data_IF_181258993955
#
_entry.id   IF_181258993955
#
_cell.length_a   1.000
_cell.length_b   1.000
_cell.length_c   1.000
_cell.angle_alpha   90.00
_cell.angle_beta   90.00
_cell.angle_gamma   90.00
#
_symmetry.space_group_name_H-M   'P 1'
#
loop_
_entity.id
_entity.type
_entity.pdbx_description
1 polymer ?
#
# COMPACT_ATOMS: atom_id res chain seq x y z
N UNK A 1 -4.21 57.89 46.57
CA UNK A 1 -3.97 58.43 47.14
C UNK A 1 -2.55 58.70 48.07
N UNK A 2 -1.15 59.11 47.48
CA UNK A 2 -0.67 60.01 47.24
C UNK A 2 -0.04 60.12 48.92
N UNK A 3 1.54 60.51 48.63
CA UNK A 3 2.06 61.79 48.21
C UNK A 3 3.33 61.10 47.57
N UNK A 4 3.18 62.59 46.90
CA UNK A 4 4.60 63.26 45.92
C UNK A 4 6.06 63.83 46.64
N UNK A 5 6.93 63.35 46.15
CA UNK A 5 7.44 64.69 45.78
C UNK A 5 9.02 64.13 45.00
N UNK A 6 9.17 65.03 44.35
CA UNK A 6 10.28 65.31 42.96
C UNK A 6 11.42 66.39 43.21
N UNK A 7 12.76 66.02 42.19
CA UNK A 7 13.30 66.55 42.23
C UNK A 7 14.12 67.43 43.17
N UNK A 8 16.10 67.46 42.93
CA UNK A 8 16.44 67.41 41.12
C UNK A 8 17.99 66.70 40.83
N UNK A 9 17.62 66.92 39.52
CA UNK A 9 19.10 66.03 38.56
C UNK A 9 20.35 66.87 38.32
N UNK A 10 21.00 65.50 37.98
CA UNK A 10 22.82 66.18 37.51
C UNK A 10 22.60 65.24 36.44
N UNK A 11 23.70 65.70 35.25
CA UNK A 11 23.87 64.89 33.97
C UNK A 11 25.51 64.33 34.47
N UNK A 12 25.49 63.19 34.43
CA UNK A 12 26.56 62.97 33.60
C UNK A 12 27.22 61.35 33.22
N UNK A 13 27.67 61.19 31.99
CA UNK A 13 28.02 59.59 32.26
C UNK A 13 29.01 58.39 32.49
N UNK A 14 29.07 57.43 32.27
CA UNK A 14 30.32 56.81 32.80
C UNK A 14 30.43 55.50 32.23
N UNK A 15 31.82 55.61 32.30
CA UNK A 15 32.81 55.06 30.74
C UNK A 15 32.74 53.45 30.90
N UNK A 16 33.39 53.36 29.97
CA UNK A 16 33.76 51.53 29.43
C UNK A 16 34.68 50.83 30.86
N UNK A 17 34.42 49.32 30.65
CA UNK A 17 35.24 48.73 31.66
C UNK A 17 36.73 47.91 31.19
N UNK A 18 37.16 47.91 32.42
CA UNK A 18 38.68 47.70 32.11
C UNK A 18 38.81 46.22 32.92
N UNK A 19 40.04 45.45 32.17
CA UNK A 19 40.37 43.82 32.13
C UNK A 19 41.20 43.94 33.74
N UNK A 20 41.05 42.86 34.52
CA UNK A 20 41.98 42.36 35.43
C UNK A 20 41.94 40.83 35.16
N UNK A 21 43.84 39.96 34.88
CA UNK A 21 43.79 39.31 34.95
C UNK A 21 43.93 38.32 36.33
N UNK A 22 44.11 36.52 35.94
CA UNK A 22 44.70 35.58 36.20
C UNK A 22 44.49 35.14 37.59
N UNK A 23 44.17 33.96 38.33
CA UNK A 23 44.89 33.02 38.95
C UNK A 23 44.09 31.52 38.66
N UNK A 24 44.50 30.64 38.45
CA UNK A 24 46.11 29.80 38.63
C UNK A 24 45.52 28.80 39.32
N UNK A 25 45.49 27.22 37.86
CA UNK A 25 44.66 25.72 38.04
C UNK A 25 45.56 24.52 37.25
N UNK A 26 46.12 23.94 37.57
CA UNK A 26 46.88 22.84 36.80
C UNK A 26 46.37 22.56 35.44
N UNK A 27 47.32 22.11 34.41
CA UNK A 27 46.82 21.26 33.24
C UNK A 27 46.40 20.30 33.33
N UNK A 28 44.83 19.77 32.56
CA UNK A 28 44.55 18.29 32.68
C UNK A 28 45.39 17.78 31.36
N UNK A 29 46.26 16.80 31.41
CA UNK A 29 46.42 15.25 30.39
C UNK A 29 46.44 15.15 28.86
N UNK A 30 47.57 16.03 28.29
CA UNK A 30 47.35 15.59 27.06
C UNK A 30 47.15 14.08 26.42
N UNK A 31 45.77 13.60 27.00
CA UNK A 31 45.13 12.14 26.06
C UNK A 31 43.51 12.24 26.22
N UNK A 32 42.99 12.71 25.60
CA UNK A 32 41.69 12.57 24.74
C UNK A 32 41.43 13.43 23.12
N UNK A 33 42.21 12.63 22.26
CA UNK A 33 41.95 13.18 20.79
C UNK A 33 40.51 12.41 20.91
N UNK A 34 39.21 13.08 21.40
CA UNK A 34 38.23 12.93 20.78
C UNK A 34 38.42 13.61 19.14
N UNK A 35 38.84 12.32 18.08
CA UNK A 35 38.32 12.68 16.94
C UNK A 35 37.15 13.64 16.24
N UNK A 36 37.00 15.05 16.13
CA UNK A 36 35.98 15.71 15.65
C UNK A 36 35.93 14.98 14.61
N UNK A 37 34.35 14.37 14.67
CA UNK A 37 34.31 13.63 12.71
C UNK A 37 33.69 14.93 12.03
N UNK A 38 34.63 14.50 10.80
CA UNK A 38 34.28 15.92 9.66
C UNK A 38 33.55 16.05 9.63
N UNK A 39 32.63 17.52 10.41
CA UNK A 39 31.35 17.58 10.04
C UNK A 39 31.34 17.76 8.36
N UNK A 40 30.21 17.32 7.48
CA UNK A 40 30.28 17.70 6.33
C UNK A 40 29.17 18.81 5.96
N UNK A 41 29.31 20.08 6.17
CA UNK A 41 29.05 21.15 5.70
C UNK A 41 28.39 21.20 4.38
N UNK A 42 27.07 20.93 4.36
CA UNK A 42 27.03 21.09 2.71
C UNK A 42 27.23 22.82 1.85
N UNK A 43 27.46 22.47 1.04
CA UNK A 43 27.98 24.04 0.31
C UNK A 43 26.39 24.62 0.54
N UNK A 44 26.74 26.05 0.45
CA UNK A 44 25.69 26.88 0.43
C UNK A 44 24.19 27.04 -0.36
N UNK A 45 25.11 26.34 -1.98
CA UNK A 45 24.34 25.85 -3.16
C UNK A 45 23.35 24.64 -2.18
N UNK A 46 24.22 23.60 -1.88
CA UNK A 46 23.24 22.52 -1.46
C UNK A 46 22.13 23.04 -0.31
N UNK A 47 22.68 23.61 0.11
CA UNK A 47 22.06 23.69 1.58
C UNK A 47 20.49 24.51 1.17
N UNK A 48 20.75 25.55 0.35
CA UNK A 48 19.44 26.12 -0.66
C UNK A 48 18.88 25.20 -1.23
N UNK A 49 19.03 24.68 -2.01
CA UNK A 49 18.60 23.44 -2.77
C UNK A 49 17.88 22.40 -1.51
N UNK A 50 18.26 22.43 -0.51
CA UNK A 50 17.76 21.36 0.97
C UNK A 50 16.31 22.23 1.07
N UNK A 51 16.48 23.21 1.32
CA UNK A 51 16.04 24.49 1.82
C UNK A 51 14.59 24.74 0.79
N UNK A 52 14.97 24.95 -0.09
CA UNK A 52 13.81 25.15 -1.37
C UNK A 52 12.95 23.88 -1.29
N UNK A 53 13.69 22.87 -1.68
CA UNK A 53 13.17 21.25 -1.32
C UNK A 53 12.06 20.81 -0.18
N UNK A 54 12.59 21.75 0.92
CA UNK A 54 11.83 21.26 2.27
C UNK A 54 10.56 21.67 2.02
N UNK A 55 11.27 23.78 1.75
CA UNK A 55 9.68 24.90 1.40
C UNK A 55 8.62 24.10 0.56
N UNK A 56 9.08 23.64 -0.33
CA UNK A 56 8.34 22.74 -1.56
C UNK A 56 7.61 21.51 -0.53
N UNK A 57 8.61 20.66 0.26
CA UNK A 57 7.74 19.52 0.68
C UNK A 57 6.83 20.15 1.85
N UNK A 58 6.60 21.22 2.50
CA UNK A 58 6.21 21.61 3.83
C UNK A 58 4.80 22.40 3.04
N UNK A 59 4.56 23.20 2.00
CA UNK A 59 3.69 23.49 0.79
C UNK A 59 2.66 22.93 0.66
N UNK A 60 3.18 21.46 0.80
CA UNK A 60 2.09 20.19 0.40
C UNK A 60 2.06 19.10 1.66
N UNK A 61 2.39 19.68 2.53
CA UNK A 61 1.55 18.42 3.92
C UNK A 61 0.79 18.14 3.61
N UNK A 62 -0.13 19.20 3.20
CA UNK A 62 -2.26 18.70 2.85
C UNK A 62 -1.89 16.63 2.21
N UNK A 63 -2.08 15.98 3.55
CA UNK A 63 -2.46 14.55 2.83
C UNK A 63 -1.13 13.82 3.12
N UNK A 64 0.24 14.01 3.50
CA UNK A 64 1.32 13.36 3.66
C UNK A 64 0.88 13.00 5.36
N UNK A 65 0.24 11.88 5.85
CA UNK A 65 0.85 11.19 7.09
C UNK A 65 0.94 9.41 6.62
N UNK A 66 2.39 9.50 7.15
CA UNK A 66 2.31 7.85 6.56
C UNK A 66 1.80 7.06 7.43
N UNK A 67 0.84 6.04 7.81
CA UNK A 67 0.12 5.89 8.34
C UNK A 67 0.30 3.84 8.07
N UNK A 68 1.49 3.11 7.99
CA UNK A 68 1.14 1.95 7.42
C UNK A 68 0.43 1.20 8.33
N UNK A 69 0.27 0.80 9.06
CA UNK A 69 -0.72 0.37 10.05
C UNK A 69 -2.22 0.69 9.93
N UNK A 70 -2.60 1.79 9.54
CA UNK A 70 -3.69 1.68 8.29
C UNK A 70 -3.48 0.59 7.03
N UNK A 71 -2.62 1.37 6.58
CA UNK A 71 -2.67 0.59 5.34
C UNK A 71 -2.72 -1.37 5.16
N UNK A 72 -1.82 -1.90 5.67
CA UNK A 72 -2.17 -2.87 6.46
C UNK A 72 -3.20 -3.30 6.83
N UNK A 73 -4.05 -2.75 8.07
CA UNK A 73 -5.66 -3.00 8.42
C UNK A 73 -6.53 -2.78 6.66
N UNK A 74 -6.54 -2.13 5.57
CA UNK A 74 -7.41 -1.56 4.60
C UNK A 74 -6.77 -3.11 3.63
N UNK A 75 -5.68 -3.84 3.65
CA UNK A 75 -5.29 -5.00 2.70
C UNK A 75 -6.18 -6.38 2.93
N UNK A 76 -5.85 -6.19 4.75
CA UNK A 76 -6.78 -7.06 5.40
C UNK A 76 -8.49 -7.25 5.44
N UNK A 77 -8.81 -5.75 5.39
CA UNK A 77 -10.17 -5.73 5.63
C UNK A 77 -10.90 -6.03 4.03
N UNK A 78 -9.76 -5.75 3.18
CA UNK A 78 -10.33 -6.46 1.48
C UNK A 78 -9.97 -7.35 1.45
N UNK A 79 -9.10 -8.11 2.48
CA UNK A 79 -9.03 -10.06 1.92
C UNK A 79 -10.02 -10.31 2.40
N UNK A 80 -10.50 -9.74 3.62
CA UNK A 80 -11.99 -10.74 4.19
C UNK A 80 -13.15 -9.93 3.76
N UNK A 81 -13.34 -9.36 2.95
CA UNK A 81 -14.49 -8.78 1.92
C UNK A 81 -14.53 -9.95 0.82
N UNK A 82 -13.38 -10.00 0.31
CA UNK A 82 -13.37 -10.69 -0.95
C UNK A 82 -13.83 -12.40 -0.86
N UNK A 83 -13.09 -13.07 0.61
CA UNK A 83 -13.55 -14.46 0.80
C UNK A 83 -15.27 -14.07 1.27
N UNK A 84 -15.34 -13.22 2.30
CA UNK A 84 -16.85 -13.42 2.52
C UNK A 84 -18.00 -13.39 1.65
N UNK A 85 -17.45 -12.64 0.11
CA UNK A 85 -18.30 -12.59 -0.60
C UNK A 85 -18.14 -13.66 -1.78
N UNK A 86 -16.93 -14.45 -2.01
CA UNK A 86 -16.76 -15.43 -2.30
C UNK A 86 -17.30 -16.61 -1.90
N UNK A 87 -17.65 -16.91 -0.93
CA UNK A 87 -18.07 -17.85 0.55
C UNK A 87 -19.57 -17.53 0.26
N UNK A 88 -20.31 -16.27 -0.11
CA UNK A 88 -21.88 -16.41 0.18
C UNK A 88 -22.51 -16.77 -2.01
N UNK A 89 -21.13 -16.32 -2.85
CA UNK A 89 -21.96 -16.60 -4.19
C UNK A 89 -20.79 -17.10 -5.29
N UNK A 90 -20.08 -17.76 -4.66
CA UNK A 90 -19.30 -18.44 -5.43
C UNK A 90 -20.13 -20.47 -5.67
N UNK A 91 -19.98 -21.31 -6.04
CA UNK A 91 -20.60 -22.40 -5.94
C UNK A 91 -19.81 -23.92 -4.84
N UNK A 92 -20.77 -23.81 -3.91
CA UNK A 92 -20.08 -24.72 -2.85
C UNK A 92 -18.84 -26.38 -3.45
N UNK A 93 -19.54 -26.81 -4.84
CA UNK A 93 -19.05 -28.05 -5.36
C UNK A 93 -17.94 -27.50 -6.45
N UNK A 94 -17.16 -27.82 -7.38
CA UNK A 94 -16.34 -27.41 -8.07
C UNK A 94 -17.50 -27.83 -9.58
N UNK A 95 -17.90 -26.71 -10.12
CA UNK A 95 -18.78 -27.04 -11.26
C UNK A 95 -18.39 -27.90 -12.58
N UNK A 96 -19.76 -28.58 -13.06
CA UNK A 96 -19.56 -29.97 -13.93
C UNK A 96 -19.27 -28.66 -15.38
N UNK A 97 -17.59 -28.54 -15.55
CA UNK A 97 -16.55 -28.20 -16.72
C UNK A 97 -16.27 -28.53 -17.60
N UNK A 98 -16.75 -28.38 -18.89
CA UNK A 98 -15.85 -29.01 -19.84
C UNK A 98 -14.12 -28.49 -19.77
N UNK A 99 -13.42 -29.71 -20.74
CA UNK A 99 -12.16 -29.40 -20.67
C UNK A 99 -11.68 -28.56 -21.07
N UNK A 100 -12.30 -27.32 -22.37
CA UNK A 100 -12.16 -26.59 -23.33
C UNK A 100 -12.20 -25.19 -21.72
N UNK A 101 -13.08 -24.96 -21.04
CA UNK A 101 -13.59 -24.27 -19.74
C UNK A 101 -12.31 -24.10 -18.60
N UNK A 102 -12.47 -25.78 -18.23
CA UNK A 102 -11.19 -25.64 -17.31
C UNK A 102 -10.01 -25.03 -17.61
N UNK A 103 -9.57 -25.23 -18.99
CA UNK A 103 -8.03 -24.65 -19.14
C UNK A 103 -8.57 -22.91 -19.40
N UNK A 104 -9.47 -22.59 -20.06
CA UNK A 104 -9.41 -21.52 -20.34
C UNK A 104 -9.40 -20.75 -18.84
N UNK A 105 -10.32 -21.50 -17.58
CA UNK A 105 -9.91 -20.51 -16.49
C UNK A 105 -8.56 -20.56 -15.60
N UNK A 106 -8.04 -21.04 -15.97
CA UNK A 106 -6.32 -21.83 -15.69
C UNK A 106 -5.66 -20.68 -16.52
N UNK A 107 -5.92 -20.39 -17.89
CA UNK A 107 -5.74 -19.32 -18.20
C UNK A 107 -5.72 -17.86 -18.34
N UNK A 108 -7.27 -17.74 -17.90
CA UNK A 108 -7.48 -16.16 -17.27
C UNK A 108 -6.46 -16.03 -16.12
N UNK A 109 -5.98 -17.23 -15.40
CA UNK A 109 -5.34 -16.35 -14.21
C UNK A 109 -3.71 -16.63 -14.11
N UNK A 110 -2.88 -16.63 -15.37
CA UNK A 110 -1.60 -16.38 -15.99
C UNK A 110 -1.06 -15.39 -15.04
N UNK A 111 -0.07 -15.97 -14.51
CA UNK A 111 1.11 -15.22 -13.41
C UNK A 111 0.54 -15.51 -12.05
N UNK A 112 -1.08 -16.18 -11.70
CA UNK A 112 -1.12 -16.30 -10.64
C UNK A 112 -1.44 -17.89 -10.02
N UNK A 113 -1.83 -18.89 -11.36
CA UNK A 113 -2.28 -20.01 -11.39
C UNK A 113 -1.27 -20.56 -12.32
N UNK A 114 -0.07 -21.82 -11.74
CA UNK A 114 0.44 -22.40 -12.45
C UNK A 114 0.05 -23.32 -13.85
N UNK A 115 0.31 -23.38 -15.18
CA UNK A 115 -0.01 -23.11 -16.54
C UNK A 115 -0.77 -24.56 -16.73
N UNK A 116 -0.65 -25.47 -16.09
CA UNK A 116 -1.13 -26.62 -16.25
C UNK A 116 -2.84 -27.22 -16.04
N UNK A 117 -2.45 -29.08 -16.54
CA UNK A 117 -3.93 -29.22 -16.73
C UNK A 117 -4.71 -28.95 -15.44
N UNK A 118 -6.12 -28.77 -15.28
CA UNK A 118 -6.75 -28.64 -13.86
C UNK A 118 -6.68 -30.48 -13.36
N UNK A 119 -6.40 -31.29 -13.88
CA UNK A 119 -6.58 -32.28 -13.19
C UNK A 119 -4.83 -32.47 -12.69
N UNK A 120 -4.29 -32.49 -12.95
CA UNK A 120 -2.52 -32.35 -12.32
C UNK A 120 -2.89 -31.50 -11.15
N UNK A 121 -3.31 -29.92 -11.36
CA UNK A 121 -3.41 -28.98 -9.92
C UNK A 121 -4.16 -29.48 -8.91
N UNK A 122 -5.28 -30.24 -9.27
CA UNK A 122 -6.41 -30.85 -7.86
C UNK A 122 -5.26 -31.66 -7.71
N UNK A 123 -4.75 -32.43 -8.54
CA UNK A 123 -4.11 -33.75 -7.61
C UNK A 123 -2.69 -33.16 -6.65
N UNK A 124 -2.40 -32.45 -6.53
CA UNK A 124 -1.05 -31.25 -6.15
C UNK A 124 -1.88 -30.83 -4.66
N UNK A 125 -3.00 -30.43 -4.54
CA UNK A 125 -3.88 -30.21 -3.38
C UNK A 125 -4.08 -31.08 -2.28
N UNK A 126 -4.32 -30.91 -1.01
CA UNK A 126 -5.36 -32.18 -0.03
C UNK A 126 -6.64 -31.78 -0.23
N UNK A 127 -7.30 -32.82 0.05
CA UNK A 127 -8.89 -33.16 -0.57
C UNK A 127 -9.40 -32.00 0.02
N UNK A 128 -9.35 -31.09 1.26
CA UNK A 128 -10.23 -29.80 1.61
C UNK A 128 -10.12 -28.74 0.62
N UNK A 129 -8.44 -28.78 -0.15
CA UNK A 129 -8.34 -27.70 -1.50
C UNK A 129 -8.50 -28.03 -2.44
N UNK A 130 -9.25 -29.18 -2.57
CA UNK A 130 -9.64 -29.73 -4.35
C UNK A 130 -11.16 -29.32 -4.31
N UNK A 131 -11.56 -29.65 -3.00
CA UNK A 131 -12.93 -29.57 -3.16
C UNK A 131 -13.71 -27.61 -3.15
N UNK A 132 -12.90 -27.15 -2.34
CA UNK A 132 -12.86 -25.07 -2.26
C UNK A 132 -12.18 -24.93 -3.58
N UNK A 133 -11.58 -25.29 -4.01
CA UNK A 133 -10.89 -24.75 -5.53
C UNK A 133 -11.40 -23.95 -6.25
N UNK A 134 -12.86 -24.00 -6.74
CA UNK A 134 -13.63 -22.98 -7.22
C UNK A 134 -13.55 -21.49 -6.46
N UNK A 135 -13.15 -21.88 -5.16
CA UNK A 135 -13.46 -20.37 -4.13
C UNK A 135 -12.31 -19.87 -4.46
N UNK A 136 -10.96 -20.66 -4.05
CA UNK A 136 -9.82 -20.33 -4.14
C UNK A 136 -9.40 -19.38 -5.89
N UNK A 137 -10.26 -19.48 -6.84
CA UNK A 137 -10.30 -19.05 -8.27
C UNK A 137 -10.92 -17.88 -8.11
N UNK A 138 -12.23 -17.96 -7.65
CA UNK A 138 -13.06 -16.62 -7.82
C UNK A 138 -11.88 -15.84 -7.08
N UNK A 139 -11.95 -15.96 -5.84
CA UNK A 139 -10.88 -14.75 -5.46
C UNK A 139 -9.92 -14.29 -6.05
N UNK A 140 -8.49 -15.43 -6.64
CA UNK A 140 -7.82 -15.10 -7.32
C UNK A 140 -8.10 -13.80 -8.81
N UNK A 141 -9.46 -14.35 -9.33
CA UNK A 141 -10.13 -13.55 -10.47
C UNK A 141 -10.21 -12.13 -9.85
N UNK A 142 -11.13 -12.25 -8.54
CA UNK A 142 -11.24 -10.79 -8.09
C UNK A 142 -10.16 -10.00 -7.68
N UNK A 143 -9.06 -10.32 -7.20
CA UNK A 143 -7.91 -9.49 -6.56
C UNK A 143 -7.08 -9.45 -7.83
N UNK A 144 -6.83 -10.47 -9.05
CA UNK A 144 -5.73 -9.70 -10.25
C UNK A 144 -6.72 -8.80 -10.94
N UNK A 145 -8.01 -8.65 -10.89
CA UNK A 145 -8.72 -7.92 -11.78
C UNK A 145 -8.69 -6.46 -10.79
N UNK A 146 -8.91 -6.68 -9.22
CA UNK A 146 -8.81 -5.08 -8.58
C UNK A 146 -7.29 -4.66 -8.91
N UNK A 147 -6.22 -5.45 -8.67
CA UNK A 147 -4.72 -4.96 -8.79
C UNK A 147 -4.48 -4.52 -9.93
N UNK A 148 -4.88 -5.38 -11.39
CA UNK A 148 -4.60 -4.95 -12.65
C UNK A 148 -5.49 -3.15 -12.96
N UNK A 149 -6.35 -3.13 -12.17
CA UNK A 149 -7.46 -2.08 -13.24
C UNK A 149 -6.60 -0.59 -11.75
N UNK A 150 -7.00 -0.88 -10.72
CA UNK A 150 -6.27 0.23 -9.84
C UNK A 150 -4.94 0.33 -9.27
N UNK A 151 -3.69 -0.51 -9.30
CA UNK A 151 -2.96 -0.12 -8.72
C UNK A 151 -1.84 0.03 -9.78
N UNK A 152 -2.27 -0.88 -10.98
CA UNK A 152 -1.08 -0.74 -12.29
C UNK A 152 -1.60 0.91 -13.25
N UNK A 153 -2.93 1.47 -13.06
CA UNK A 153 -3.49 2.61 -13.32
C UNK A 153 -4.05 3.93 -12.04
N UNK A 154 -3.16 4.71 -11.52
CA UNK A 154 -3.15 5.38 -10.01
C UNK A 154 -4.04 6.74 -10.93
N UNK A 155 -4.16 6.70 -12.55
CA UNK A 155 -4.72 8.14 -13.23
C UNK A 155 -6.05 8.07 -13.53
N UNK A 156 -6.45 6.89 -13.84
CA UNK A 156 -8.08 6.20 -14.64
C UNK A 156 -9.05 7.40 -14.55
N UNK A 157 -8.90 7.96 -13.37
CA UNK A 157 -10.15 8.56 -12.85
C UNK A 157 -10.22 10.49 -13.45
N UNK A 158 -9.22 10.43 -13.93
CA UNK A 158 -8.71 12.41 -13.95
C UNK A 158 -9.48 11.82 -15.58
N UNK A 159 -10.42 13.40 -15.56
CA UNK A 159 -11.16 13.19 -16.89
C UNK A 159 -10.52 13.90 -18.38
N UNK A 160 -9.29 14.68 -18.15
CA UNK A 160 -8.66 15.06 -19.03
C UNK A 160 -9.05 16.53 -19.91
N UNK A 161 -9.87 17.43 -19.09
CA UNK A 161 -10.89 18.47 -19.75
C UNK A 161 -10.15 19.39 -19.62
N UNK A 162 -10.39 20.60 -20.45
CA UNK A 162 -9.76 21.73 -20.67
C UNK A 162 -10.36 22.62 -20.29
N UNK A 163 -11.60 22.59 -20.33
CA UNK A 163 -12.61 23.28 -19.31
C UNK A 163 -14.04 22.64 -19.08
N UNK A 164 -14.72 23.30 -18.17
CA UNK A 164 -16.47 23.09 -18.08
C UNK A 164 -17.03 21.93 -19.21
N UNK A 165 -16.95 23.08 -20.63
CA UNK A 165 -17.22 22.69 -21.77
C UNK A 165 -17.39 21.48 -22.57
N UNK A 166 -15.68 21.10 -22.11
CA UNK A 166 -14.85 19.78 -22.62
C UNK A 166 -15.28 18.53 -22.43
N UNK A 167 -15.23 17.73 -23.14
CA UNK A 167 -15.95 16.21 -22.85
C UNK A 167 -14.93 15.42 -22.54
N UNK A 168 -14.54 14.10 -21.54
CA UNK A 168 -13.58 13.33 -21.11
C UNK A 168 -12.51 13.13 -22.19
N UNK A 169 -11.36 13.60 -22.03
CA UNK A 169 -9.89 13.03 -22.55
C UNK A 169 -9.68 11.52 -22.21
N UNK A 170 -10.23 10.44 -23.06
CA UNK A 170 -9.96 8.73 -22.36
C UNK A 170 -8.35 8.70 -22.91
N UNK A 171 -7.77 9.17 -23.78
CA UNK A 171 -6.27 9.51 -23.68
C UNK A 171 -5.38 10.01 -22.80
N UNK A 172 -5.74 10.47 -21.56
CA UNK A 172 -5.23 11.78 -20.66
C UNK A 172 -4.57 10.94 -19.57
N UNK A 173 -5.31 9.90 -19.16
CA UNK A 173 -4.41 9.15 -17.99
C UNK A 173 -3.53 8.27 -18.48
N UNK A 174 -3.25 7.74 -19.87
CA UNK A 174 -2.14 7.21 -20.16
C UNK A 174 -1.45 7.83 -20.63
N UNK A 175 -1.41 9.33 -21.06
CA UNK A 175 -0.42 10.12 -21.41
C UNK A 175 0.15 10.61 -19.58
N UNK A 176 -0.66 10.71 -18.80
CA UNK A 176 0.20 11.26 -17.34
C UNK A 176 1.18 10.11 -16.79
N UNK A 177 0.27 8.72 -17.12
CA UNK A 177 1.29 7.65 -16.67
C UNK A 177 2.79 7.46 -18.03
N UNK A 178 2.24 7.96 -18.82
CA UNK A 178 3.28 8.36 -19.41
C UNK A 178 4.53 9.30 -19.20
N UNK A 179 4.18 10.33 -18.34
CA UNK A 179 4.64 11.58 -18.16
C UNK A 179 5.19 11.08 -17.54
N UNK A 180 4.92 9.94 -16.19
CA UNK A 180 5.18 10.09 -14.61
C UNK A 180 6.61 9.04 -15.27
N UNK A 181 6.51 8.13 -15.95
CA UNK A 181 7.54 6.82 -16.37
C UNK A 181 9.15 7.42 -16.78
N UNK A 182 9.03 9.20 -17.51
CA UNK A 182 10.04 9.48 -17.57
C UNK A 182 10.16 10.27 -16.93
N UNK A 183 9.80 10.99 -15.67
CA UNK A 183 9.74 11.84 -14.66
C UNK A 183 10.67 10.77 -13.92
N UNK A 184 10.52 9.68 -13.79
CA UNK A 184 10.98 8.41 -12.46
C UNK A 184 11.89 7.93 -13.33
N UNK A 185 12.24 7.88 -14.65
CA UNK A 185 13.57 7.52 -15.21
C UNK A 185 14.46 8.58 -14.75
N UNK A 186 14.31 9.57 -14.65
CA UNK A 186 15.04 10.81 -14.44
C UNK A 186 15.77 11.37 -13.25
N UNK A 187 14.22 11.48 -11.76
CA UNK A 187 14.15 11.45 -10.86
C UNK A 187 13.68 10.99 -10.31
N UNK A 188 13.43 9.35 -9.66
CA UNK A 188 12.27 8.60 -8.77
C UNK A 188 11.54 9.36 -7.92
N UNK A 189 12.55 10.27 -6.98
CA UNK A 189 11.78 10.86 -5.67
C UNK A 189 10.97 11.83 -6.05
N UNK A 190 11.19 12.74 -6.86
CA UNK A 190 10.46 13.99 -7.73
C UNK A 190 9.38 13.46 -8.39
N UNK A 191 9.34 12.14 -8.99
CA UNK A 191 8.44 11.50 -10.04
C UNK A 191 7.58 10.89 -8.64
N UNK A 192 7.79 10.14 -8.12
CA UNK A 192 6.83 9.64 -7.00
C UNK A 192 6.10 11.05 -6.23
N UNK A 193 7.04 12.01 -5.94
CA UNK A 193 6.72 13.02 -5.15
C UNK A 193 4.82 13.68 -5.86
N UNK A 194 5.71 13.94 -7.08
CA UNK A 194 4.51 14.36 -8.19
C UNK A 194 3.25 13.75 -8.44
N UNK A 195 3.51 12.40 -8.79
CA UNK A 195 2.15 11.15 -8.35
C UNK A 195 1.39 11.63 -7.35
N UNK A 196 2.08 11.87 -5.88
CA UNK A 196 1.26 12.05 -4.86
C UNK A 196 0.65 12.87 -4.53
N UNK A 197 1.05 13.85 -4.93
CA UNK A 197 0.45 15.77 -4.79
C UNK A 197 -0.51 15.57 -5.92
N UNK A 198 -0.37 15.22 -6.79
CA UNK A 198 -1.92 14.81 -8.15
C UNK A 198 -2.60 14.10 -7.93
N UNK A 199 -2.69 13.19 -7.32
CA UNK A 199 -3.42 12.28 -6.63
C UNK A 199 -4.18 12.94 -5.38
N UNK A 200 -3.54 13.55 -4.17
CA UNK A 200 -3.80 14.24 -3.03
C UNK A 200 -4.47 15.26 -3.44
N UNK A 201 -4.44 15.91 -4.19
CA UNK A 201 -5.29 17.07 -4.29
C UNK A 201 -6.29 16.87 -5.23
N UNK A 202 -5.87 15.70 -6.28
CA UNK A 202 -7.56 15.38 -6.92
C UNK A 202 -8.31 14.54 -6.48
N UNK A 203 -8.08 14.38 -4.88
CA UNK A 203 -9.33 13.34 -4.37
C UNK A 203 -9.28 14.34 -2.72
N UNK A 204 -8.99 15.57 -2.43
CA UNK A 204 -8.94 16.28 -1.23
C UNK A 204 -10.47 16.11 -0.51
N UNK A 205 -10.85 15.72 0.30
CA UNK A 205 -11.99 15.50 0.99
C UNK A 205 -12.30 16.56 2.05
N UNK A 206 -13.43 17.29 1.68
CA UNK A 206 -13.88 18.31 3.05
C UNK A 206 -14.68 17.69 4.42
N UNK A 207 -13.67 16.72 4.69
CA UNK A 207 -14.04 16.26 6.31
C UNK A 207 -13.60 16.76 7.22
N UNK A 208 -13.45 16.08 8.58
CA UNK A 208 -12.88 16.61 9.73
C UNK A 208 -11.54 15.70 10.14
N UNK A 209 -11.16 15.19 9.17
CA UNK A 209 -10.19 14.63 9.19
C UNK A 209 -8.56 14.97 8.66
N UNK A 210 -9.25 15.52 7.01
CA UNK A 210 -8.58 16.22 6.40
C UNK A 210 -8.01 17.87 6.95
N UNK A 211 -6.59 17.67 7.24
CA UNK A 211 -5.99 18.80 7.18
C UNK A 211 -6.56 20.14 6.34
N UNK A 212 -7.46 21.29 6.53
CA UNK A 212 -7.66 22.56 5.31
C UNK A 212 -6.40 23.64 5.64
N UNK A 213 -6.04 24.06 4.96
CA UNK A 213 -5.35 25.31 5.04
C UNK A 213 -6.45 26.39 4.90
N UNK A 214 -6.42 27.64 5.81
CA UNK A 214 -6.58 28.79 5.46
C UNK A 214 -6.68 29.42 3.92
N UNK A 215 -5.86 28.68 3.08
CA UNK A 215 -5.75 29.22 1.69
C UNK A 215 -6.97 27.82 0.69
N UNK A 216 -7.26 27.12 1.21
CA UNK A 216 -8.13 26.47 0.02
C UNK A 216 -9.35 27.07 -0.14
N UNK A 217 -9.92 26.41 -1.46
CA UNK A 217 -10.96 26.81 -2.34
C UNK A 217 -11.84 25.98 -1.71
N UNK A 218 -12.81 25.87 -0.72
CA UNK A 218 -13.74 24.96 -0.33
C UNK A 218 -15.33 25.41 -0.92
N UNK A 219 -15.85 24.54 -1.63
CA UNK A 219 -15.91 23.02 -1.73
C UNK A 219 -15.03 22.81 -2.28
N UNK A 220 -13.78 21.23 -1.90
CA UNK A 220 -12.84 20.14 -2.96
C UNK A 220 -13.82 20.00 -3.94
N UNK A 221 -14.61 20.88 -4.99
CA UNK A 221 -15.15 20.49 -6.34
C UNK A 221 -14.59 19.23 -6.82
N UNK A 222 -13.36 19.58 -7.49
CA UNK A 222 -12.58 18.55 -8.02
C UNK A 222 -12.59 17.55 -7.37
N UNK A 223 -12.33 17.10 -6.32
CA UNK A 223 -11.96 16.26 -5.25
C UNK A 223 -13.29 15.09 -5.22
N UNK A 224 -14.56 15.95 -5.38
CA UNK A 224 -15.71 15.44 -4.88
C UNK A 224 -16.24 14.46 -6.46
N UNK A 225 -15.91 15.38 -7.51
CA UNK A 225 -15.86 14.81 -9.25
C UNK A 225 -14.89 13.33 -9.05
N UNK A 226 -13.62 13.61 -8.75
CA UNK A 226 -12.52 13.20 -9.15
C UNK A 226 -13.03 11.12 -8.28
N UNK A 227 -13.39 11.64 -7.29
CA UNK A 227 -13.71 10.19 -6.07
C UNK A 227 -15.36 9.56 -6.89
N UNK A 228 -16.08 10.67 -7.44
CA UNK A 228 -17.54 10.15 -8.31
C UNK A 228 -16.82 8.96 -9.41
N UNK A 229 -16.05 9.78 -10.12
CA UNK A 229 -15.64 9.05 -11.32
C UNK A 229 -14.96 7.81 -10.90
N UNK A 230 -14.07 7.78 -10.02
CA UNK A 230 -13.88 6.68 -9.34
C UNK A 230 -14.41 5.38 -9.04
N UNK A 231 -15.42 6.11 -8.10
CA UNK A 231 -16.09 5.01 -8.20
C UNK A 231 -17.39 4.35 -8.47
N UNK A 232 -17.18 5.30 -9.61
CA UNK A 232 -18.76 4.78 -11.13
C UNK A 232 -17.33 3.51 -11.79
N UNK A 233 -16.18 4.38 -12.11
CA UNK A 233 -14.76 3.22 -12.69
C UNK A 233 -15.58 1.94 -11.98
N UNK A 234 -15.13 1.92 -10.49
CA UNK A 234 -15.13 0.61 -9.75
C UNK A 234 -16.65 0.16 -9.94
N UNK A 235 -17.51 0.59 -9.73
CA UNK A 235 -18.85 0.04 -10.19
C UNK A 235 -19.06 -0.93 -11.53
N UNK A 236 -18.23 -0.01 -12.91
CA UNK A 236 -18.01 -0.81 -13.70
C UNK A 236 -17.40 -2.05 -14.35
N UNK A 237 -16.32 -2.13 -13.57
CA UNK A 237 -15.64 -2.55 -13.12
C UNK A 237 -15.78 -4.08 -12.76
N UNK A 238 -16.66 -4.11 -11.78
CA UNK A 238 -17.36 -5.12 -11.00
C UNK A 238 -18.48 -5.39 -11.54
N UNK A 239 -19.46 -4.37 -12.64
CA UNK A 239 -20.38 -5.16 -13.61
C UNK A 239 -19.44 -5.97 -14.52
N UNK A 240 -18.59 -5.43 -15.21
CA UNK A 240 -17.67 -6.67 -16.28
C UNK A 240 -17.45 -7.85 -15.68
N UNK A 241 -16.58 -7.58 -14.58
CA UNK A 241 -16.14 -9.22 -14.33
C UNK A 241 -17.86 -9.99 -13.66
N UNK A 242 -18.52 -9.72 -13.12
CA UNK A 242 -20.08 -10.65 -12.91
C UNK A 242 -20.40 -10.70 -14.65
N UNK A 243 -19.84 -10.10 -15.28
CA UNK A 243 -20.75 -10.53 -17.10
C UNK A 243 -19.63 -11.26 -17.40
N UNK A 244 -18.22 -11.63 -17.21
CA UNK A 244 -17.30 -12.27 -17.72
C UNK A 244 -17.76 -13.90 -17.68
N UNK A 245 -17.61 -14.35 -18.96
CA UNK A 245 -18.31 -15.27 -18.86
C UNK A 245 -17.25 -16.95 -18.29
N UNK A 246 -16.23 -16.61 -18.04
CA UNK A 246 -15.39 -17.69 -17.24
C UNK A 246 -15.57 -17.35 -15.87
N UNK A 247 -15.69 -16.26 -15.31
CA UNK A 247 -16.09 -16.04 -14.28
C UNK A 247 -17.25 -16.48 -13.57
N UNK A 248 -18.96 -16.22 -14.10
CA UNK A 248 -20.15 -16.53 -14.08
C UNK A 248 -20.04 -18.48 -14.25
N UNK A 249 -18.98 -18.91 -14.43
CA UNK A 249 -18.95 -20.21 -14.59
C UNK A 249 -18.21 -20.70 -12.63
N UNK A 250 -18.08 -20.18 -12.14
CA UNK A 250 -17.93 -20.38 -10.76
C UNK A 250 -18.98 -19.93 -9.74
N UNK A 251 -19.82 -18.84 -10.40
CA UNK A 251 -20.80 -18.55 -9.42
C UNK A 251 -22.37 -19.32 -9.36
N UNK A 252 -22.65 -19.38 -8.15
CA UNK A 252 -24.01 -19.63 -7.95
C UNK A 252 -24.94 -18.92 -9.03
N UNK A 253 -25.87 -19.86 -9.56
CA UNK A 253 -27.09 -19.72 -10.51
C UNK A 253 -28.00 -18.88 -9.27
N UNK A 254 -28.12 -17.64 -9.69
CA UNK A 254 -29.18 -16.72 -8.92
C UNK A 254 -30.54 -16.89 -9.78
N UNK A 255 -31.94 -17.24 -9.32
CA UNK A 255 -33.00 -16.87 -10.55
C UNK A 255 -33.95 -15.29 -9.41
N UNK A 256 -33.27 -15.05 -8.14
CA UNK A 256 -34.44 -14.11 -8.10
C UNK A 256 -32.94 -13.26 -8.09
N UNK A 257 -33.71 -11.93 -8.03
CA UNK A 257 -33.34 -10.42 -8.72
C UNK A 257 -32.81 -9.57 -7.82
N UNK A 258 -33.80 -9.47 -6.39
CA UNK A 258 -33.20 -9.44 -5.37
C UNK A 258 -31.24 -9.64 -5.02
N UNK A 259 -31.44 -11.08 -4.83
CA UNK A 259 -30.31 -11.91 -4.76
C UNK A 259 -28.80 -11.42 -5.60
N UNK A 260 -29.80 -11.02 -6.58
CA UNK A 260 -28.55 -10.57 -8.38
C UNK A 260 -27.59 -9.19 -7.92
N UNK A 261 -28.55 -8.55 -7.42
CA UNK A 261 -28.44 -7.39 -7.18
C UNK A 261 -27.81 -6.70 -6.06
N UNK A 262 -28.28 -7.68 -4.78
CA UNK A 262 -27.57 -7.90 -3.50
C UNK A 262 -25.69 -8.06 -3.38
N UNK A 263 -25.83 -9.26 -4.43
CA UNK A 263 -24.39 -9.64 -5.05
C UNK A 263 -23.60 -8.60 -6.14
N UNK A 264 -24.47 -7.75 -6.58
CA UNK A 264 -23.75 -7.09 -7.62
C UNK A 264 -23.18 -5.49 -6.38
N UNK A 265 -24.20 -5.40 -5.65
CA UNK A 265 -23.95 -3.95 -4.59
C UNK A 265 -22.81 -4.44 -4.21
N UNK A 266 -22.72 -5.90 -3.17
CA UNK A 266 -21.85 -5.92 -2.35
C UNK A 266 -20.13 -6.33 -3.31
N UNK A 267 -20.06 -6.52 -4.34
CA UNK A 267 -19.36 -6.83 -5.40
C UNK A 267 -18.86 -5.42 -5.77
N UNK A 268 -19.39 -4.07 -6.26
CA UNK A 268 -19.43 -3.29 -6.43
C UNK A 268 -18.63 -2.27 -5.13
N UNK A 269 -18.90 -2.87 -3.72
CA UNK A 269 -18.64 -1.88 -2.61
C UNK A 269 -17.29 -2.21 -2.76
N UNK A 270 -16.52 -3.64 -2.81
CA UNK A 270 -15.19 -4.26 -2.24
C UNK A 270 -14.71 -3.55 -3.73
N UNK A 271 -14.57 -3.30 -4.81
CA UNK A 271 -14.02 -2.53 -6.17
C UNK A 271 -13.86 -0.79 -5.89
N UNK A 272 -14.74 -0.27 -5.04
CA UNK A 272 -14.64 1.10 -4.38
C UNK A 272 -14.12 0.93 -3.42
N UNK A 273 -13.93 0.78 -2.68
CA UNK A 273 -13.13 0.06 -1.21
C UNK A 273 -11.53 0.17 -2.15
N UNK A 274 -11.63 -1.24 -2.43
CA UNK A 274 -10.17 -1.05 -3.40
C UNK A 274 -9.55 0.15 -4.06
N UNK A 275 -10.51 0.81 -5.41
CA UNK A 275 -10.05 1.97 -5.60
C UNK A 275 -9.70 3.04 -4.77
N UNK A 276 -10.47 3.18 -3.75
CA UNK A 276 -10.44 4.25 -2.79
C UNK A 276 -8.99 4.31 -1.83
N UNK A 277 -8.54 2.68 -1.23
CA UNK A 277 -7.35 2.49 -0.71
C UNK A 277 -6.27 2.27 -1.53
N UNK A 278 -6.16 1.85 -2.57
CA UNK A 278 -5.12 2.28 -3.56
C UNK A 278 -4.80 3.54 -3.40
N UNK A 279 -5.52 4.42 -3.50
CA UNK A 279 -5.44 6.12 -4.47
C UNK A 279 -4.78 6.34 -2.60
N UNK A 280 -5.41 6.29 -1.93
CA UNK A 280 -5.16 6.09 -0.46
C UNK A 280 -3.69 6.06 -0.02
N UNK A 281 -3.40 4.66 -0.77
CA UNK A 281 -2.07 4.08 -0.43
C UNK A 281 -1.20 5.18 -1.20
N UNK A 282 -1.19 5.53 -2.00
CA UNK A 282 0.04 6.15 -3.55
C UNK A 282 -0.18 7.62 -2.65
N UNK A 283 -0.86 7.63 -2.28
CA UNK A 283 -1.34 9.46 -1.41
C UNK A 283 -0.12 9.29 -0.44
N UNK A 284 -0.16 8.22 0.69
CA UNK A 284 -0.10 8.25 1.72
C UNK A 284 1.64 7.21 1.85
N UNK A 285 2.40 6.83 0.99
CA UNK A 285 3.16 5.84 1.11
C UNK A 285 4.15 6.45 -0.13
N UNK A 286 3.42 6.53 -1.37
CA UNK A 286 4.18 7.10 -2.37
C UNK A 286 4.85 5.45 -2.80
N UNK A 287 6.43 6.09 -3.42
CA UNK A 287 7.20 4.79 -4.45
C UNK A 287 6.66 4.17 -5.13
N UNK A 288 7.94 3.15 -5.22
CA UNK A 288 7.38 1.87 -6.15
C UNK A 288 6.61 1.01 -5.84
N UNK A 289 6.04 0.43 -6.63
CA UNK A 289 4.80 -0.65 -5.89
C UNK A 289 5.52 -1.94 -6.67
N UNK A 290 5.74 -3.23 -6.14
CA UNK A 290 6.14 -4.59 -6.52
C UNK A 290 4.99 -5.08 -6.33
N UNK A 291 4.43 -5.80 -7.05
CA UNK A 291 3.39 -7.28 -6.69
C UNK A 291 4.42 -8.88 -6.99
N UNK A 292 4.47 -9.20 -5.89
CA UNK A 292 4.91 -10.66 -6.13
C UNK A 292 3.90 -11.43 -5.95
N UNK A 293 4.01 -12.08 -7.41
CA UNK A 293 3.18 -13.17 -8.12
C UNK A 293 3.86 -14.44 -7.86
N UNK A 294 3.60 -15.42 -9.30
CA UNK A 294 3.60 -16.93 -8.89
C UNK A 294 5.03 -17.24 -9.77
N UNK A 295 4.98 -16.14 -10.34
CA UNK A 295 6.80 -15.97 -11.46
C UNK A 295 8.01 -15.89 -10.18
N UNK A 296 7.55 -14.98 -8.78
CA UNK A 296 8.48 -14.79 -8.25
C UNK A 296 8.53 -15.94 -6.92
N UNK A 297 6.79 -16.42 -6.89
CA UNK A 297 6.36 -17.25 -5.93
C UNK A 297 6.65 -18.65 -6.09
N UNK A 298 7.82 -19.17 -6.74
CA UNK A 298 7.91 -20.74 -7.15
C UNK A 298 7.76 -21.71 -6.12
N UNK A 299 8.21 -20.97 -5.02
CA UNK A 299 8.39 -22.66 -3.69
C UNK A 299 7.98 -21.66 -2.85
N UNK A 300 7.45 -22.34 -1.93
CA UNK A 300 6.64 -22.03 -0.12
C UNK A 300 7.85 -21.66 0.48
N UNK A 301 7.96 -20.83 1.07
CA UNK A 301 9.24 -20.28 2.13
C UNK A 301 8.81 -18.92 2.89
N UNK A 302 8.19 -19.86 3.74
CA UNK A 302 8.32 -18.90 4.69
C UNK A 302 9.28 -17.97 5.67
N UNK A 303 10.11 -18.24 5.39
CA UNK A 303 11.54 -17.26 5.67
C UNK A 303 11.86 -16.13 4.89
N UNK A 304 10.81 -16.45 3.68
CA UNK A 304 11.46 -15.54 2.62
C UNK A 304 10.21 -13.46 3.20
N UNK A 305 9.75 -14.22 4.11
CA UNK A 305 8.47 -13.06 5.01
C UNK A 305 7.25 -12.47 3.55
N UNK A 306 7.66 -13.06 2.08
CA UNK A 306 6.81 -12.54 1.54
C UNK A 306 5.20 -13.61 1.61
N UNK A 307 5.79 -14.39 1.70
CA UNK A 307 4.24 -14.94 1.45
C UNK A 307 3.63 -15.84 2.64
N UNK A 308 2.21 -16.49 2.73
CA UNK A 308 1.42 -17.12 3.07
C UNK A 308 0.54 -18.23 2.80
N UNK A 309 0.55 -19.59 3.42
CA UNK A 309 -0.91 -20.60 2.97
C UNK A 309 -1.52 -20.69 3.83
N UNK A 310 -2.60 -19.97 3.96
CA UNK A 310 -4.00 -20.14 5.03
C UNK A 310 -4.94 -20.74 4.61
N UNK A 311 -5.44 -22.43 4.97
CA UNK A 311 -6.75 -22.27 4.33
C UNK A 311 -8.21 -21.82 4.67
N UNK A 312 -8.59 -20.99 3.22
CA UNK A 312 -9.67 -20.33 3.35
C UNK A 312 -10.98 -20.20 4.56
N UNK A 313 -11.01 -21.45 5.15
CA UNK A 313 -12.33 -21.49 5.48
C UNK A 313 -12.85 -22.43 6.78
N UNK A 314 -11.36 -22.90 7.50
CA UNK A 314 -11.89 -23.96 8.60
C UNK A 314 -10.53 -24.81 8.59
N UNK A 315 -9.95 -25.74 9.86
CA UNK A 315 -10.66 -25.10 11.08
C UNK A 315 -9.69 -24.75 12.11
N UNK A 316 -9.97 -24.78 13.32
CA UNK A 316 -9.41 -24.24 14.71
C UNK A 316 -8.78 -25.81 14.91
N UNK A 317 -8.54 -26.56 13.89
CA UNK A 317 -7.61 -27.74 14.45
C UNK A 317 -6.26 -27.59 14.82
N UNK A 318 -6.23 -27.96 16.12
CA UNK A 318 -4.72 -28.02 16.88
C UNK A 318 -3.55 -28.53 15.96
N UNK A 319 -4.24 -29.51 15.34
CA UNK A 319 -3.67 -30.52 14.46
C UNK A 319 -3.85 -30.85 13.33
N UNK A 320 -3.71 -30.38 12.31
CA UNK A 320 -4.18 -30.16 10.39
C UNK A 320 -3.89 -31.35 9.73
N UNK A 321 -4.91 -32.53 9.19
CA UNK A 321 -4.42 -33.61 8.61
C UNK A 321 -3.27 -33.59 7.58
N UNK A 322 -3.22 -32.04 6.74
CA UNK A 322 -2.43 -31.51 5.80
C UNK A 322 -1.73 -30.71 6.16
N UNK A 323 -0.30 -30.64 5.47
CA UNK A 323 0.29 -29.12 6.19
C UNK A 323 0.50 -28.88 4.78
N UNK A 324 1.01 -27.44 4.67
CA UNK A 324 1.84 -27.06 2.99
C UNK A 324 3.00 -27.67 3.23
N UNK A 325 3.35 -28.08 2.56
CA UNK A 325 4.48 -28.59 2.15
C UNK A 325 6.29 -27.57 2.29
N UNK A 326 6.98 -27.65 2.72
CA UNK A 326 8.16 -27.16 3.38
C UNK A 326 8.94 -27.12 1.86
N UNK A 327 9.31 -25.56 1.16
CA UNK A 327 9.63 -25.74 0.00
C UNK A 327 9.03 -26.35 -1.38
N UNK A 328 7.70 -26.57 -1.13
CA UNK A 328 6.55 -27.59 -1.77
C UNK A 328 6.46 -26.45 -3.39
N UNK A 329 5.86 -27.00 -4.30
CA UNK A 329 5.41 -26.25 -5.30
C UNK A 329 3.95 -24.96 -5.21
N UNK A 330 4.37 -23.33 -5.42
CA UNK A 330 3.03 -22.97 -4.83
C UNK A 330 1.90 -23.09 -6.47
N UNK A 331 0.90 -23.83 -5.96
CA UNK A 331 -0.05 -24.03 -7.49
C UNK A 331 -0.70 -22.34 -7.69
N UNK A 332 -0.88 -21.87 -6.90
CA UNK A 332 -2.13 -20.53 -7.05
C UNK A 332 -1.62 -19.57 -6.13
N UNK A 333 -1.73 -18.19 -6.68
CA UNK A 333 -2.00 -17.05 -5.85
C UNK A 333 -3.22 -16.36 -5.75
N UNK A 334 -3.78 -16.60 -4.44
CA UNK A 334 -5.12 -16.11 -4.76
C UNK A 334 -5.00 -14.50 -3.89
N UNK A 335 -4.25 -14.02 -3.39
CA UNK A 335 -4.22 -12.34 -3.38
C UNK A 335 -2.73 -12.37 -3.49
N UNK A 336 -2.03 -11.45 -4.26
CA UNK A 336 -0.55 -10.72 -4.43
C UNK A 336 0.04 -10.31 -2.95
N UNK A 337 1.61 -10.41 -3.06
CA UNK A 337 1.70 -10.11 -1.96
C UNK A 337 2.39 -8.47 -2.13
N UNK A 338 2.18 -7.54 -1.82
CA UNK A 338 2.59 -5.88 -2.30
C UNK A 338 3.37 -5.32 -1.17
N UNK A 339 5.03 -5.09 -1.98
CA UNK A 339 5.95 -4.71 -1.06
C UNK A 339 6.20 -2.75 -1.83
N UNK A 340 6.15 -2.26 -1.30
CA UNK A 340 6.33 -0.57 -1.83
C UNK A 340 7.90 -0.33 -1.29
N UNK A 341 8.86 -0.28 -2.44
CA UNK A 341 10.17 0.89 -2.47
C UNK A 341 10.46 1.82 -2.68
N UNK A 342 11.88 2.68 -2.46
CA UNK A 342 11.95 4.17 -2.67
C UNK A 342 10.76 5.11 -1.67
N UNK A 343 10.06 4.87 -0.99
CA UNK A 343 9.24 5.57 -0.25
C UNK A 343 9.89 7.20 -0.29
N UNK A 344 9.55 8.12 -0.21
CA UNK A 344 9.81 9.70 0.63
C UNK A 344 9.89 9.62 1.25
N UNK A 345 9.68 8.84 2.69
CA UNK A 345 10.18 9.36 3.98
C UNK A 345 11.31 9.33 4.78
N UNK A 346 12.45 9.47 3.62
CA UNK A 346 13.97 9.91 4.23
C UNK A 346 14.28 11.23 3.78
N UNK A 347 13.25 12.12 2.58
CA UNK A 347 13.18 13.22 2.00
C UNK A 347 12.31 14.28 1.93
N UNK A 348 11.20 13.64 3.06
CA UNK A 348 10.39 14.79 3.51
C UNK A 348 10.38 14.71 4.89
N UNK A 349 10.47 15.56 5.42
CA UNK A 349 10.83 16.12 7.21
C UNK A 349 9.85 15.75 7.77
N UNK A 350 9.07 14.97 8.69
CA UNK A 350 8.01 14.02 8.76
C UNK A 350 8.14 15.24 10.34
N UNK A 351 9.09 15.90 10.56
CA UNK A 351 8.98 16.80 11.37
C UNK A 351 9.69 17.81 11.50
N UNK A 352 9.60 19.27 12.34
CA UNK A 352 9.90 20.82 12.12
C UNK A 352 10.98 21.23 12.57
N UNK A 353 12.42 19.62 12.89
CA UNK A 353 13.37 19.92 13.36
C UNK A 353 14.33 20.03 12.18
N UNK A 354 15.69 20.82 12.22
CA UNK A 354 16.51 20.77 11.54
C UNK A 354 17.51 19.62 11.50
N UNK A 355 17.59 18.56 10.56
CA UNK A 355 18.18 17.13 10.92
C UNK A 355 19.68 17.16 10.86
N UNK A 356 20.50 16.80 11.74
CA UNK A 356 21.58 16.96 12.28
C UNK A 356 22.24 15.63 11.25
N UNK A 357 23.22 15.48 10.01
CA UNK A 357 23.40 14.48 8.58
C UNK A 357 24.06 13.58 9.63
N UNK A 358 24.83 13.35 10.32
CA UNK A 358 25.67 12.13 11.24
C UNK A 358 25.57 11.74 12.01
N UNK A 359 23.61 11.31 12.02
CA UNK A 359 23.01 10.17 12.52
C UNK A 359 21.61 9.83 11.82
N UNK A 360 21.78 9.69 10.68
CA UNK A 360 21.08 8.79 9.00
C UNK A 360 21.23 7.30 9.57
N UNK A 361 21.04 6.75 10.33
CA UNK A 361 21.26 5.27 10.61
C UNK A 361 19.35 4.82 9.81
N UNK A 362 19.30 4.49 8.53
CA UNK A 362 18.55 3.59 7.95
C UNK A 362 16.89 3.32 8.34
N UNK A 363 16.07 4.17 7.98
CA UNK A 363 15.13 4.17 7.96
C UNK A 363 14.47 3.22 6.96
N UNK A 364 13.88 2.52 7.36
CA UNK A 364 13.31 1.08 5.68
C UNK A 364 13.04 2.04 4.50
N UNK A 365 13.11 2.43 3.59
CA UNK A 365 13.06 2.77 2.47
C UNK A 365 11.91 1.85 1.74
N UNK A 366 11.33 1.00 2.53
CA UNK A 366 10.70 -0.06 1.70
C UNK A 366 9.84 -1.10 2.58
N UNK A 367 8.35 -1.15 2.32
CA UNK A 367 7.47 -1.74 3.61
C UNK A 367 6.41 -3.00 2.69
N UNK A 368 6.39 -3.63 3.26
CA UNK A 368 5.80 -4.93 3.03
C UNK A 368 3.85 -4.90 3.57
N UNK A 369 3.30 -4.45 2.47
CA UNK A 369 1.98 -3.98 2.83
C UNK A 369 0.85 -5.12 2.96
N UNK A 370 1.31 -6.31 2.75
CA UNK A 370 0.52 -7.61 2.59
C UNK A 370 1.58 -8.63 2.07
N UNK A 371 1.41 -9.92 2.82
CA UNK A 371 2.16 -11.05 1.79
C UNK A 371 1.13 -11.83 0.99
N UNK A 372 1.90 -12.04 -0.06
CA UNK A 372 0.52 -12.86 -0.59
C UNK A 372 0.34 -14.64 -0.03
N UNK A 373 -0.91 -14.72 -0.38
CA UNK A 373 -1.62 -15.29 0.06
C UNK A 373 -1.92 -16.39 -0.86
N UNK A 374 -1.03 -17.61 -0.88
CA UNK A 374 -0.84 -18.74 -1.49
C UNK A 374 -1.29 -20.09 -1.04
N UNK A 375 -2.21 -20.45 -2.47
CA UNK A 375 -2.12 -22.32 -2.68
C UNK A 375 -0.78 -22.96 -2.51
N UNK A 376 -0.48 -23.92 -1.77
CA UNK A 376 0.63 -25.06 -2.32
C UNK A 376 0.47 -26.47 -2.39
N UNK A 377 1.51 -26.85 -2.77
CA UNK A 377 1.48 -28.38 -2.69
C UNK A 377 1.11 -28.49 -1.22
N UNK A 378 0.34 -29.73 -0.92
CA UNK A 378 0.35 -29.75 0.37
C UNK A 378 0.94 -31.80 0.32
N UNK A 379 1.18 -32.14 1.53
CA UNK A 379 1.41 -33.48 2.38
C UNK A 379 1.16 -33.78 3.42
N UNK A 380 0.50 -35.24 3.38
CA UNK A 380 0.52 -35.55 4.49
C UNK A 380 0.76 -35.48 6.00
N UNK A 381 0.64 -34.97 7.26
CA UNK A 381 1.51 -34.84 8.36
C UNK A 381 1.88 -35.93 8.39
N UNK A 382 3.49 -35.77 8.77
CA UNK A 382 3.70 -36.98 9.65
C UNK A 382 3.10 -37.76 11.04
N UNK A 383 2.43 -38.87 10.79
CA UNK A 383 2.06 -39.52 11.82
C UNK A 383 2.63 -39.88 13.17
N UNK A 384 4.10 -39.33 13.21
CA UNK A 384 4.69 -39.34 14.58
C UNK A 384 4.03 -38.33 15.72
N UNK A 385 4.67 -38.86 16.76
CA UNK A 385 3.66 -38.05 17.83
C UNK A 385 4.93 -36.59 17.85
N UNK A 386 5.30 -35.99 17.07
CA UNK A 386 6.12 -34.46 17.37
C UNK A 386 4.87 -33.78 16.94
N UNK A 387 4.05 -32.80 18.23
CA UNK A 387 3.33 -31.86 17.89
C UNK A 387 3.78 -31.15 16.76
N UNK A 388 2.59 -31.05 16.15
CA UNK A 388 2.62 -29.75 14.86
C UNK A 388 2.60 -28.38 15.34
N UNK A 389 4.32 -27.98 15.22
CA UNK A 389 4.23 -26.57 15.46
C UNK A 389 3.89 -25.69 14.67
N UNK A 390 2.81 -24.84 14.66
CA UNK A 390 2.56 -23.83 13.59
C UNK A 390 3.86 -23.23 13.01
N UNK A 391 3.92 -22.86 12.01
CA UNK A 391 5.17 -21.73 11.70
C UNK A 391 5.05 -20.24 12.05
N UNK A 392 5.26 -19.74 13.00
CA UNK A 392 4.92 -18.38 13.07
C UNK A 392 4.92 -17.22 12.23
N UNK A 393 5.57 -17.52 11.07
CA UNK A 393 6.11 -16.69 9.84
C UNK A 393 5.05 -16.78 8.67
N UNK A 394 3.77 -18.41 9.08
CA UNK A 394 2.91 -18.35 8.10
C UNK A 394 1.72 -17.96 8.78
N UNK A 395 1.81 -16.03 8.40
CA UNK A 395 0.79 -15.63 8.75
C UNK A 395 0.69 -14.36 8.22
N UNK A 396 -0.29 -13.43 7.38
CA UNK A 396 -0.11 -12.33 7.08
C UNK A 396 0.73 -10.96 8.13
N UNK A 397 0.68 -10.42 7.89
CA UNK A 397 1.57 -8.65 7.81
C UNK A 397 0.28 -8.43 9.25
N UNK A 398 -1.15 -8.55 9.03
CA UNK A 398 -1.79 -7.98 10.24
C UNK A 398 -2.35 -8.73 11.26
N UNK A 399 -1.04 -10.14 11.62
CA UNK A 399 -1.36 -10.78 12.71
C UNK A 399 -0.06 -10.57 13.56
N UNK A 400 0.93 -9.77 12.93
CA UNK A 400 2.30 -10.00 13.46
C UNK A 400 2.88 -8.54 14.41
#
# INVERSE_FOLDING_TARGET
MEQQNALPQTDEAPPEPQTTESSGGEPPSADSKRSRKNSVHLTAEDYEAYKSHCDRMAISQVGYNPNINSLKRDYGTMRRNIKRWAGDYVRETTPSLSKKQKKKIIQSLDGYCVQESWDTIQSLLAPTCRNDFQLYLAQAMINKFIFTHFLDKPFDFLDGKRDDTDEDDRSFPGRLQYLYNRYYESSPVNAVWWKMVTLGLANLEDDIHTFKSPRDKLPYTFGDESRKRQADIARNLADQLLEDSLFQLLLVKLTDSQKRAERRELLAKIFQGSAKGFTKHEVMLGGLVKVHQLPELKQFDTSTGIMFSEILFDNDEKTPLYIPKPRGRVVLVVRPGVFRYDTPTQFVPVHNAPLDMQQQDTGRTSWLLCKAEVLVEQAEGSSSSDEYRPDPENKDVFYS
#
